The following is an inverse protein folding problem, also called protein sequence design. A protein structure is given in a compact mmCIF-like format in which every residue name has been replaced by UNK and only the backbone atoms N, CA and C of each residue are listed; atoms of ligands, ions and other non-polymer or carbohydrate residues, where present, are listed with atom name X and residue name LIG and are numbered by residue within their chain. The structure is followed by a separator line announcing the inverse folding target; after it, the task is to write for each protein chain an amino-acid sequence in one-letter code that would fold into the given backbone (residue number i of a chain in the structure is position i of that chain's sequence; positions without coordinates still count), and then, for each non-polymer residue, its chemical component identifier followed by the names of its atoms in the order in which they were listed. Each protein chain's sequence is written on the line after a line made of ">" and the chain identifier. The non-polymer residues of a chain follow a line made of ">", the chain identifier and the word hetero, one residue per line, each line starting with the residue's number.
data_IF_583302122489
#
_entry.id   IF_583302122489
#
_cell.length_a   1.000
_cell.length_b   1.000
_cell.length_c   1.000
_cell.angle_alpha   90.00
_cell.angle_beta   90.00
_cell.angle_gamma   90.00
#
_symmetry.space_group_name_H-M   'P 1'
#
loop_
_entity.id
_entity.type
_entity.pdbx_description
1 polymer ?
#
# COMPACT_ATOMS: atom_id res chain seq x y z
N UNK A 1 -67.49 -0.19 -17.08
CA UNK A 1 -67.50 -0.82 -18.42
C UNK A 1 -66.10 -0.74 -18.51
N UNK A 2 -65.54 -1.99 -19.13
CA UNK A 2 -63.74 -2.74 -19.42
C UNK A 2 -62.57 -2.15 -18.69
N UNK A 3 -62.26 -3.33 -18.04
CA UNK A 3 -62.25 -4.61 -18.47
C UNK A 3 -60.61 -5.61 -17.75
N UNK A 4 -60.87 -6.45 -17.05
CA UNK A 4 -59.95 -7.29 -16.60
C UNK A 4 -59.17 -7.61 -17.56
N UNK A 5 -58.11 -7.97 -17.69
CA UNK A 5 -57.14 -9.28 -18.62
C UNK A 5 -56.22 -10.04 -17.50
N UNK A 6 -56.50 -10.74 -17.08
CA UNK A 6 -55.49 -12.54 -16.83
C UNK A 6 -54.55 -12.19 -17.44
N UNK A 7 -53.62 -12.28 -17.47
CA UNK A 7 -52.25 -13.46 -17.83
C UNK A 7 -52.14 -14.82 -17.05
N UNK A 8 -52.62 -15.83 -16.84
CA UNK A 8 -52.28 -17.41 -16.81
C UNK A 8 -51.11 -17.59 -18.06
N UNK A 9 -49.80 -17.95 -17.75
CA UNK A 9 -49.78 -18.96 -18.62
C UNK A 9 -48.15 -19.11 -17.97
N UNK A 10 -47.42 -20.00 -17.52
CA UNK A 10 -47.52 -21.21 -17.49
C UNK A 10 -46.42 -22.51 -16.76
N UNK A 11 -46.87 -23.05 -15.80
CA UNK A 11 -46.04 -23.72 -15.11
C UNK A 11 -45.32 -24.95 -16.44
N UNK A 12 -44.10 -24.94 -16.27
CA UNK A 12 -43.93 -26.11 -17.52
C UNK A 12 -43.10 -26.62 -16.21
N UNK A 13 -43.49 -27.80 -15.86
CA UNK A 13 -42.81 -29.15 -15.62
C UNK A 13 -41.36 -29.41 -15.99
N UNK A 14 -40.61 -29.72 -15.18
CA UNK A 14 -38.93 -30.07 -15.38
C UNK A 14 -39.27 -31.60 -14.84
N UNK A 15 -39.14 -32.79 -16.04
CA UNK A 15 -38.95 -33.86 -15.46
C UNK A 15 -37.85 -35.07 -15.30
N UNK A 16 -37.63 -35.28 -14.01
CA UNK A 16 -37.07 -36.27 -13.35
C UNK A 16 -36.11 -37.01 -14.65
N UNK A 17 -34.70 -36.63 -14.73
CA UNK A 17 -33.52 -37.44 -15.09
C UNK A 17 -32.59 -38.06 -14.22
N UNK A 18 -33.16 -39.53 -14.38
CA UNK A 18 -32.51 -40.53 -13.67
C UNK A 18 -32.02 -41.75 -14.90
N UNK A 19 -30.88 -41.49 -14.85
CA UNK A 19 -29.72 -42.64 -15.10
C UNK A 19 -28.54 -42.59 -14.74
N UNK A 20 -28.02 -43.79 -13.99
CA UNK A 20 -27.13 -44.68 -13.39
C UNK A 20 -26.06 -44.39 -14.85
N UNK A 21 -24.63 -44.26 -14.18
CA UNK A 21 -23.76 -45.10 -14.69
C UNK A 21 -22.15 -44.20 -14.13
N UNK A 22 -21.96 -45.25 -12.94
CA UNK A 22 -20.39 -44.98 -12.63
C UNK A 22 -19.43 -44.18 -13.23
N UNK A 23 -18.80 -43.23 -12.98
CA UNK A 23 -17.27 -42.97 -13.19
C UNK A 23 -17.05 -42.36 -11.79
N UNK A 24 -16.50 -43.08 -11.35
CA UNK A 24 -15.45 -42.89 -10.04
C UNK A 24 -14.38 -42.35 -10.27
N UNK A 25 -13.99 -40.98 -9.91
CA UNK A 25 -12.21 -40.24 -10.33
C UNK A 25 -11.96 -41.17 -9.40
N UNK A 26 -10.46 -41.63 -10.15
CA UNK A 26 -9.40 -42.30 -10.10
C UNK A 26 -8.46 -41.11 -9.18
N UNK A 27 -8.56 -41.23 -8.25
CA UNK A 27 -7.13 -41.07 -7.42
C UNK A 27 -6.06 -41.35 -7.22
N UNK A 28 -4.96 -41.22 -7.69
CA UNK A 28 -3.85 -42.10 -7.42
C UNK A 28 -3.03 -42.22 -6.09
N UNK A 29 -3.44 -43.34 -5.00
CA UNK A 29 -2.68 -42.96 -4.08
C UNK A 29 -1.23 -42.89 -3.78
N UNK A 30 -1.00 -41.60 -3.49
CA UNK A 30 0.18 -41.18 -3.24
C UNK A 30 0.83 -41.46 -1.56
N UNK A 31 1.45 -43.02 -1.92
CA UNK A 31 2.48 -43.51 -0.96
C UNK A 31 3.11 -42.31 -0.05
N UNK A 32 2.99 -42.86 0.73
CA UNK A 32 3.82 -41.96 2.18
C UNK A 32 5.17 -41.20 2.03
N UNK A 33 4.76 -39.94 1.48
CA UNK A 33 6.34 -38.81 1.77
C UNK A 33 6.56 -38.75 2.94
N UNK A 34 7.01 -39.09 4.38
CA UNK A 34 7.41 -38.50 4.87
C UNK A 34 8.56 -37.97 4.76
N UNK A 35 8.24 -36.76 4.97
CA UNK A 35 9.32 -35.63 4.80
C UNK A 35 10.36 -35.45 6.18
N UNK A 36 11.20 -36.02 6.11
CA UNK A 36 11.78 -35.81 7.40
C UNK A 36 12.64 -34.54 7.59
N UNK A 37 11.86 -33.60 8.90
CA UNK A 37 12.50 -32.19 9.11
C UNK A 37 13.43 -32.71 9.17
N UNK A 38 14.54 -31.70 8.64
CA UNK A 38 16.11 -31.29 8.89
C UNK A 38 15.93 -30.02 9.76
N UNK A 39 16.68 -30.38 10.88
CA UNK A 39 16.77 -29.20 11.41
C UNK A 39 17.68 -27.98 11.63
N UNK A 40 18.33 -28.52 10.17
CA UNK A 40 19.67 -27.60 10.17
C UNK A 40 19.32 -26.17 8.95
N UNK A 41 18.08 -26.30 8.92
CA UNK A 41 17.77 -24.90 7.86
C UNK A 41 17.28 -23.95 8.65
N UNK A 42 17.07 -23.81 9.80
CA UNK A 42 16.84 -22.51 10.50
C UNK A 42 18.24 -21.61 10.29
N UNK A 43 19.30 -21.67 9.68
CA UNK A 43 20.35 -20.62 9.88
C UNK A 43 20.77 -19.77 8.69
N UNK A 44 19.72 -18.74 8.31
CA UNK A 44 20.14 -17.48 7.08
C UNK A 44 19.61 -16.24 7.52
N UNK A 45 19.65 -15.89 8.64
CA UNK A 45 19.42 -14.43 8.51
C UNK A 45 21.27 -14.12 8.34
N UNK A 46 20.87 -13.14 7.67
CA UNK A 46 23.10 -12.02 7.84
C UNK A 46 22.20 -11.17 9.21
N UNK A 47 23.24 -11.26 9.95
CA UNK A 47 23.42 -10.14 10.95
C UNK A 47 23.69 -8.87 10.16
N UNK A 48 23.30 -7.63 10.76
CA UNK A 48 22.72 -6.41 10.75
C UNK A 48 24.56 -6.28 10.07
N UNK A 49 24.98 -5.31 9.28
CA UNK A 49 26.07 -4.49 9.02
C UNK A 49 25.96 -3.77 9.44
N UNK A 50 26.93 -3.10 10.57
CA UNK A 50 26.65 -1.96 11.58
C UNK A 50 26.69 -0.99 10.65
N UNK A 51 25.80 0.79 11.14
CA UNK A 51 25.85 1.86 10.36
C UNK A 51 27.06 2.34 10.83
N UNK A 52 28.43 2.54 10.21
CA UNK A 52 29.57 3.38 10.23
C UNK A 52 28.84 4.98 9.86
N UNK A 53 29.11 5.39 11.60
CA UNK A 53 28.90 6.62 11.73
C UNK A 53 29.85 7.72 11.36
N UNK A 54 29.62 8.00 10.49
CA UNK A 54 30.03 9.45 9.72
C UNK A 54 29.89 10.52 10.81
N UNK A 55 31.03 10.50 11.15
CA UNK A 55 31.11 12.08 12.03
C UNK A 55 31.54 13.60 10.66
N UNK A 56 30.72 13.87 10.54
CA UNK A 56 30.86 15.25 9.81
C UNK A 56 31.87 16.25 10.56
N UNK A 57 33.40 16.52 9.74
CA UNK A 57 34.63 17.52 10.72
C UNK A 57 33.85 18.36 10.51
N UNK A 58 33.38 19.38 11.14
CA UNK A 58 33.08 20.90 10.76
C UNK A 58 34.92 21.95 10.69
N UNK A 59 35.72 21.77 10.11
CA UNK A 59 36.60 22.46 9.66
C UNK A 59 35.98 23.76 10.46
N UNK A 60 36.99 24.31 11.19
CA UNK A 60 36.92 25.74 12.28
C UNK A 60 37.51 26.57 11.13
N UNK A 61 37.33 27.65 10.68
CA UNK A 61 38.04 28.82 9.83
C UNK A 61 38.72 29.28 11.10
N UNK A 62 40.18 29.32 11.36
CA UNK A 62 40.56 30.15 11.85
C UNK A 62 40.58 31.74 11.88
N UNK A 63 40.28 33.00 12.45
CA UNK A 63 40.70 33.98 12.09
C UNK A 63 42.01 34.75 11.78
N UNK A 64 42.43 35.17 10.93
CA UNK A 64 43.70 35.82 10.71
C UNK A 64 43.57 36.87 10.75
N UNK A 65 44.74 37.25 12.05
CA UNK A 65 44.97 38.21 12.65
C UNK A 65 45.99 39.33 11.63
N UNK A 66 45.45 40.39 11.44
CA UNK A 66 46.42 41.61 10.81
C UNK A 66 47.10 41.84 11.54
N UNK A 67 48.49 41.54 11.90
CA UNK A 67 49.47 42.42 12.62
C UNK A 67 49.97 43.57 11.62
N UNK A 68 49.91 45.00 12.02
CA UNK A 68 50.66 45.81 11.50
C UNK A 68 52.05 46.39 11.91
N UNK A 69 52.82 46.18 11.13
CA UNK A 69 54.63 46.15 11.80
C UNK A 69 54.69 47.36 10.67
N UNK A 70 55.34 48.51 11.76
CA UNK A 70 55.57 49.54 10.71
C UNK A 70 57.37 49.47 10.84
N UNK A 71 57.82 49.48 10.06
CA UNK A 71 59.24 49.56 9.83
C UNK A 71 59.68 50.72 8.83
N UNK A 72 60.25 51.75 9.17
CA UNK A 72 60.76 52.91 8.19
C UNK A 72 62.36 52.90 8.61
N UNK A 73 62.89 52.36 7.09
CA UNK A 73 64.49 52.59 7.36
C UNK A 73 64.33 52.96 5.71
N UNK A 74 65.48 53.77 5.54
CA UNK A 74 65.96 54.55 4.37
C UNK A 74 67.02 54.39 3.91
N UNK A 75 67.10 53.45 2.24
CA UNK A 75 68.20 53.27 2.00
C UNK A 75 67.94 53.60 0.53
N UNK A 76 68.52 54.45 0.32
CA UNK A 76 69.13 54.97 -1.05
C UNK A 76 69.76 54.18 -1.83
N UNK A 77 69.33 53.61 -2.98
CA UNK A 77 70.09 52.78 -3.94
C UNK A 77 70.00 53.13 -5.15
N UNK A 78 71.17 53.46 -5.87
CA UNK A 78 71.75 54.03 -6.97
C UNK A 78 70.34 53.44 -8.19
N UNK A 79 69.95 54.38 -9.04
CA UNK A 79 69.35 54.15 -10.38
C UNK A 79 70.20 53.18 -11.22
N UNK A 80 69.67 52.13 -11.41
CA UNK A 80 70.18 51.42 -12.40
C UNK A 80 68.85 51.33 -14.16
N UNK A 81 69.11 51.42 -15.13
CA UNK A 81 68.01 51.77 -15.96
C UNK A 81 67.04 50.74 -16.45
N UNK A 82 65.82 51.44 -16.14
CA UNK A 82 64.51 50.69 -16.33
C UNK A 82 64.99 49.79 -17.74
N UNK A 83 64.70 48.18 -17.49
CA UNK A 83 64.28 47.38 -18.56
C UNK A 83 62.90 47.61 -18.34
N UNK A 84 62.07 47.99 -19.47
CA UNK A 84 60.64 48.31 -19.70
C UNK A 84 60.04 47.02 -19.27
N UNK A 85 59.16 46.42 -18.25
CA UNK A 85 58.42 45.26 -18.53
C UNK A 85 57.63 44.74 -19.96
N UNK A 86 57.96 43.66 -20.51
CA UNK A 86 57.45 43.19 -21.77
C UNK A 86 56.58 43.04 -21.26
N UNK A 87 55.22 43.59 -21.79
CA UNK A 87 53.75 43.58 -21.37
C UNK A 87 53.02 42.00 -22.12
N UNK A 88 53.11 41.31 -20.93
CA UNK A 88 52.77 40.07 -21.40
C UNK A 88 51.59 40.42 -21.61
N UNK A 89 50.85 40.54 -23.05
CA UNK A 89 50.00 39.84 -23.79
C UNK A 89 48.97 39.06 -22.94
N UNK A 90 47.75 39.19 -21.95
CA UNK A 90 46.58 38.36 -21.51
C UNK A 90 46.23 38.26 -22.78
N UNK A 91 45.96 36.90 -23.58
CA UNK A 91 45.12 36.62 -24.30
C UNK A 91 43.36 36.49 -23.97
N UNK A 92 43.39 37.31 -23.66
CA UNK A 92 41.49 37.76 -23.78
C UNK A 92 41.08 36.29 -24.79
N UNK A 93 40.60 35.15 -24.76
CA UNK A 93 40.04 34.81 -25.63
C UNK A 93 38.54 35.85 -26.00
N UNK A 94 38.77 36.16 -27.99
CA UNK A 94 37.82 36.29 -28.35
C UNK A 94 36.50 35.87 -27.81
N UNK A 95 35.88 36.31 -27.01
CA UNK A 95 34.13 35.44 -27.27
C UNK A 95 33.37 36.20 -28.52
N UNK A 96 33.62 35.16 -29.58
CA UNK A 96 33.17 35.39 -30.43
C UNK A 96 31.63 35.47 -30.58
N UNK A 97 31.13 37.24 -30.79
CA UNK A 97 29.92 37.12 -30.48
C UNK A 97 29.29 36.18 -31.15
N UNK A 98 27.91 35.09 -30.78
CA UNK A 98 26.85 34.55 -31.00
C UNK A 98 26.04 34.78 -32.52
N UNK A 99 26.13 34.56 -33.35
CA UNK A 99 25.28 35.02 -34.76
C UNK A 99 23.81 35.30 -34.00
N UNK A 100 23.23 36.75 -34.53
CA UNK A 100 22.34 36.98 -34.00
C UNK A 100 20.93 35.68 -33.97
N UNK A 101 20.76 35.23 -35.00
CA UNK A 101 19.81 34.32 -35.28
C UNK A 101 20.02 32.97 -34.12
N UNK A 102 21.56 32.49 -33.75
CA UNK A 102 21.37 31.76 -32.74
C UNK A 102 21.28 32.51 -31.10
N UNK A 103 21.68 33.53 -31.02
CA UNK A 103 21.30 34.60 -29.58
C UNK A 103 19.41 34.10 -29.14
N UNK A 104 19.09 34.57 -30.49
CA UNK A 104 17.69 34.73 -30.71
C UNK A 104 17.00 33.38 -30.36
N UNK A 105 17.24 32.57 -31.04
CA UNK A 105 16.62 31.10 -30.57
C UNK A 105 17.18 30.67 -29.54
N UNK A 106 18.65 30.71 -29.06
CA UNK A 106 18.46 30.24 -27.82
C UNK A 106 18.18 31.14 -26.36
N UNK A 107 17.49 32.46 -27.22
CA UNK A 107 16.84 32.98 -25.93
C UNK A 107 15.35 32.97 -25.98
N UNK A 108 15.13 32.31 -26.91
CA UNK A 108 13.08 31.67 -27.41
C UNK A 108 13.54 30.96 -26.50
N UNK A 109 14.15 29.59 -26.73
CA UNK A 109 14.19 28.24 -25.58
C UNK A 109 14.45 28.47 -24.66
N UNK A 110 15.26 29.50 -23.91
CA UNK A 110 15.31 29.70 -22.79
C UNK A 110 13.67 30.18 -21.62
N UNK A 111 13.17 30.93 -22.66
CA UNK A 111 11.93 31.48 -22.57
C UNK A 111 10.84 30.43 -22.02
N UNK A 112 10.83 29.40 -23.18
CA UNK A 112 9.93 28.48 -23.46
C UNK A 112 10.22 27.34 -22.26
N UNK A 113 11.65 26.79 -21.88
CA UNK A 113 11.97 26.63 -20.85
C UNK A 113 11.52 27.18 -19.78
N UNK A 114 11.31 28.47 -18.88
CA UNK A 114 11.02 29.10 -18.11
C UNK A 114 9.47 29.26 -17.85
N UNK A 115 8.94 28.87 -19.11
CA UNK A 115 7.26 28.62 -19.07
C UNK A 115 6.97 27.69 -18.38
N UNK A 116 7.57 26.58 -19.41
CA UNK A 116 7.42 24.69 -18.66
C UNK A 116 7.20 24.46 -17.55
N UNK A 117 8.04 25.29 -16.94
CA UNK A 117 9.32 25.42 -15.69
C UNK A 117 7.17 26.12 -14.60
N UNK A 118 7.03 27.11 -14.83
CA UNK A 118 6.21 28.30 -14.29
C UNK A 118 5.11 27.34 -14.11
N UNK A 119 4.12 26.74 -15.63
CA UNK A 119 3.26 25.87 -16.13
C UNK A 119 3.45 24.67 -14.72
N UNK A 120 4.42 23.83 -15.05
CA UNK A 120 4.43 22.94 -13.88
C UNK A 120 4.52 22.99 -12.51
N UNK A 121 4.81 23.98 -12.07
CA UNK A 121 4.68 24.55 -10.53
C UNK A 121 3.39 24.82 -10.41
N UNK A 122 2.79 25.88 -11.37
CA UNK A 122 1.31 26.38 -11.23
C UNK A 122 0.57 24.69 -11.28
N UNK A 123 0.60 23.73 -11.99
CA UNK A 123 -0.23 22.40 -12.24
C UNK A 123 0.32 21.49 -10.92
N UNK A 124 1.03 21.39 -10.24
CA UNK A 124 1.80 20.78 -8.79
C UNK A 124 1.07 21.30 -7.91
N UNK A 125 0.98 22.72 -7.91
CA UNK A 125 -0.08 23.70 -6.83
C UNK A 125 -1.42 23.38 -7.13
N UNK A 126 -1.94 23.52 -8.41
CA UNK A 126 -3.40 23.08 -8.23
C UNK A 126 -3.74 21.77 -7.99
N UNK A 127 -2.63 20.45 -8.67
CA UNK A 127 -2.98 19.19 -7.81
C UNK A 127 -2.94 18.99 -6.33
N UNK A 128 -2.06 20.16 -5.52
CA UNK A 128 -1.88 19.45 -4.23
C UNK A 128 -3.14 20.50 -3.65
N UNK A 129 -3.72 21.69 -3.97
CA UNK A 129 -4.64 22.23 -3.83
C UNK A 129 -5.95 21.07 -3.43
N UNK A 130 -6.53 20.38 -4.97
CA UNK A 130 -7.47 19.42 -5.10
C UNK A 130 -6.95 18.43 -3.62
N UNK A 131 -5.94 17.93 -3.67
CA UNK A 131 -5.92 16.63 -2.83
C UNK A 131 -6.25 17.79 -1.38
N UNK A 132 -5.56 18.54 -0.84
CA UNK A 132 -6.18 19.43 0.10
C UNK A 132 -7.80 19.21 0.13
N UNK A 133 -7.74 19.83 -0.39
CA UNK A 133 -9.80 20.10 -0.55
C UNK A 133 -10.50 18.78 -0.61
N UNK A 134 -9.78 17.37 -0.77
CA UNK A 134 -10.54 16.11 -0.68
C UNK A 134 -10.10 15.74 1.04
N UNK A 135 -8.61 15.67 1.20
CA UNK A 135 -8.69 15.61 2.48
C UNK A 135 -9.54 16.35 3.67
N UNK A 136 -9.62 17.88 3.72
CA UNK A 136 -10.30 18.37 3.99
C UNK A 136 -11.87 17.93 4.42
N UNK A 137 -12.64 17.12 3.36
CA UNK A 137 -13.82 17.04 2.97
C UNK A 137 -13.80 15.22 4.14
N UNK A 138 -12.48 14.58 4.60
CA UNK A 138 -12.53 12.87 4.18
C UNK A 138 -13.24 13.08 5.76
N UNK A 139 -14.03 11.88 6.66
CA UNK A 139 -14.46 11.88 7.61
C UNK A 139 -13.20 11.84 8.55
N UNK A 140 -13.95 12.06 9.85
CA UNK A 140 -12.81 11.88 11.32
C UNK A 140 -12.63 10.53 10.95
N UNK A 141 -11.95 10.09 11.60
CA UNK A 141 -11.00 8.74 12.11
C UNK A 141 -11.47 8.57 13.14
N UNK A 142 -13.03 7.97 13.45
CA UNK A 142 -13.89 7.13 14.27
C UNK A 142 -13.58 6.07 14.80
N UNK A 143 -12.78 5.49 15.58
CA UNK A 143 -11.57 4.59 16.59
C UNK A 143 -12.91 3.92 16.94
N UNK A 144 -13.79 4.73 17.49
CA UNK A 144 -15.61 3.90 18.33
C UNK A 144 -16.02 2.68 16.86
N UNK A 145 -16.68 3.63 15.88
CA UNK A 145 -17.01 2.69 15.18
C UNK A 145 -16.25 1.87 14.16
N UNK A 146 -14.70 1.63 14.45
CA UNK A 146 -14.02 0.26 14.58
C UNK A 146 -14.03 -0.98 14.99
N UNK A 147 -14.39 -0.67 16.38
CA UNK A 147 -14.92 -1.59 17.24
C UNK A 147 -16.00 -1.69 17.41
N UNK A 148 -17.45 -0.94 17.30
CA UNK A 148 -18.50 -0.81 17.38
C UNK A 148 -19.39 -1.53 16.22
N UNK A 149 -18.67 -2.20 15.26
CA UNK A 149 -19.24 -2.95 13.93
C UNK A 149 -20.24 -4.23 14.80
N UNK A 150 -21.31 -4.59 13.87
CA UNK A 150 -22.65 -5.22 14.10
C UNK A 150 -22.16 -6.61 13.97
N UNK A 151 -21.90 -7.39 15.11
CA UNK A 151 -22.00 -8.46 15.29
C UNK A 151 -23.33 -9.48 15.88
N UNK A 152 -22.37 -10.81 15.56
CA UNK A 152 -23.81 -11.86 15.99
C UNK A 152 -24.03 -11.95 17.32
N UNK A 153 -25.35 -12.36 17.74
CA UNK A 153 -25.84 -12.15 19.18
C UNK A 153 -25.92 -13.57 18.86
N UNK A 154 -25.26 -14.11 20.23
CA UNK A 154 -25.86 -15.77 20.78
C UNK A 154 -26.92 -15.95 22.10
N UNK A 155 -27.57 -16.24 21.75
CA UNK A 155 -28.68 -16.52 22.74
C UNK A 155 -28.29 -18.15 23.55
N UNK A 156 -28.52 -18.27 24.92
CA UNK A 156 -28.04 -19.13 25.40
C UNK A 156 -29.11 -19.62 26.42
N UNK A 157 -29.02 -21.00 27.05
CA UNK A 157 -30.26 -21.88 27.53
C UNK A 157 -29.87 -21.29 29.28
N UNK A 158 -30.30 -21.51 30.33
CA UNK A 158 -29.97 -21.64 31.50
C UNK A 158 -28.84 -21.92 31.96
N UNK A 159 -28.55 -23.34 30.87
CA UNK A 159 -27.33 -23.99 31.16
C UNK A 159 -26.19 -23.52 30.26
N UNK A 160 -26.30 -22.69 29.90
CA UNK A 160 -25.33 -22.68 28.93
C UNK A 160 -25.38 -22.49 27.51
N UNK A 161 -25.65 -23.64 26.91
CA UNK A 161 -25.70 -24.30 25.82
C UNK A 161 -26.53 -22.98 24.57
N UNK A 162 -25.85 -23.05 23.44
CA UNK A 162 -26.52 -22.27 22.69
C UNK A 162 -27.77 -22.92 21.96
N UNK A 163 -28.80 -22.17 22.01
CA UNK A 163 -29.84 -22.14 21.62
C UNK A 163 -30.24 -21.65 20.04
N UNK A 164 -29.80 -20.38 19.79
CA UNK A 164 -29.88 -20.06 18.19
C UNK A 164 -28.71 -18.64 18.49
N UNK A 165 -28.30 -18.63 16.90
CA UNK A 165 -27.57 -17.04 16.76
C UNK A 165 -28.52 -16.58 15.45
N UNK A 166 -28.32 -15.06 16.69
CA UNK A 166 -29.29 -14.08 16.13
C UNK A 166 -28.07 -13.33 14.86
N UNK A 167 -27.91 -13.64 13.78
CA UNK A 167 -27.27 -12.51 12.34
C UNK A 167 -27.99 -11.53 11.83
N UNK A 168 -27.46 -10.46 11.90
CA UNK A 168 -28.02 -9.21 11.75
C UNK A 168 -28.16 -9.10 10.44
N UNK A 169 -27.82 -7.96 9.84
CA UNK A 169 -27.01 -7.77 7.84
C UNK A 169 -25.70 -8.32 7.73
N UNK A 170 -25.11 -8.66 8.90
CA UNK A 170 -23.48 -9.08 9.09
C UNK A 170 -23.22 -9.89 10.21
N UNK A 171 -23.09 -10.88 9.34
CA UNK A 171 -22.36 -12.16 10.36
C UNK A 171 -21.13 -12.05 10.60
N UNK A 172 -20.79 -11.50 11.81
CA UNK A 172 -19.38 -11.22 12.51
C UNK A 172 -19.13 -11.42 13.85
N UNK A 173 -17.94 -12.56 14.22
CA UNK A 173 -17.54 -12.60 15.39
C UNK A 173 -16.07 -12.18 15.57
N UNK A 174 -15.67 -11.62 16.65
CA UNK A 174 -14.33 -10.81 16.84
C UNK A 174 -13.74 -11.37 17.76
N UNK A 175 -12.46 -11.71 17.07
CA UNK A 175 -11.41 -12.81 17.78
C UNK A 175 -10.12 -11.99 17.97
N UNK A 176 -9.52 -11.89 18.73
CA UNK A 176 -8.44 -11.76 19.23
C UNK A 176 -6.86 -12.33 18.13
N UNK A 177 -5.96 -10.95 18.08
CA UNK A 177 -4.77 -11.37 17.26
C UNK A 177 -4.11 -12.88 17.23
N UNK A 178 -4.07 -12.88 18.79
CA UNK A 178 -3.55 -14.12 19.52
C UNK A 178 -4.03 -15.36 18.71
N UNK A 179 -5.60 -15.49 19.11
CA UNK A 179 -6.34 -16.53 18.86
C UNK A 179 -6.28 -16.70 17.24
N UNK A 180 -5.35 -16.13 16.52
CA UNK A 180 -5.41 -16.25 14.72
C UNK A 180 -4.22 -16.93 14.08
N UNK A 181 -4.24 -18.07 13.52
CA UNK A 181 -2.81 -18.95 13.17
C UNK A 181 -1.69 -17.78 12.46
N UNK A 182 -0.48 -18.57 12.90
CA UNK A 182 0.71 -17.21 12.16
C UNK A 182 0.16 -17.83 10.89
N UNK A 183 0.10 -19.17 10.14
CA UNK A 183 -0.44 -19.60 8.88
C UNK A 183 -1.79 -18.54 8.46
N UNK A 184 -2.63 -18.13 8.63
CA UNK A 184 -3.42 -17.55 8.46
C UNK A 184 -3.09 -16.09 8.37
N UNK A 185 -2.59 -15.39 9.41
CA UNK A 185 -2.05 -14.42 9.23
C UNK A 185 -1.19 -13.71 7.77
N UNK A 186 -0.25 -14.18 7.80
CA UNK A 186 0.80 -14.70 6.93
C UNK A 186 0.34 -15.05 5.39
N UNK A 187 -0.98 -15.44 5.51
CA UNK A 187 -1.31 -15.99 4.06
C UNK A 187 -2.20 -14.41 3.79
N UNK A 188 -2.88 -14.07 4.79
CA UNK A 188 -3.64 -12.69 3.96
C UNK A 188 -2.08 -11.49 3.86
N UNK A 189 -1.38 -11.76 4.79
CA UNK A 189 -0.52 -10.49 4.64
C UNK A 189 -0.07 -10.93 2.82
N UNK A 190 0.40 -12.15 2.62
CA UNK A 190 1.57 -12.77 1.58
C UNK A 190 0.66 -12.46 -0.07
N UNK A 191 -1.01 -12.31 0.24
CA UNK A 191 -1.81 -12.33 -0.55
C UNK A 191 -2.20 -11.02 -1.18
N UNK A 192 -2.58 -10.03 0.49
CA UNK A 192 -2.74 -8.39 -0.15
C UNK A 192 -1.46 -7.36 -0.10
N UNK A 193 -0.81 -7.90 0.98
CA UNK A 193 0.05 -6.88 1.50
C UNK A 193 1.59 -7.07 1.76
N UNK A 194 2.17 -8.06 0.95
CA UNK A 194 3.68 -8.70 1.19
C UNK A 194 4.94 -7.48 1.86
N UNK A 195 4.50 -6.33 2.37
CA UNK A 195 5.46 -5.71 2.49
C UNK A 195 4.76 -4.63 4.12
N UNK A 196 3.53 -5.34 4.39
CA UNK A 196 2.53 -4.95 5.48
C UNK A 196 3.20 -4.19 6.27
N UNK A 197 3.99 -4.78 7.30
CA UNK A 197 4.91 -4.54 8.69
C UNK A 197 6.46 -3.42 7.95
N UNK A 198 6.71 -3.19 6.85
CA UNK A 198 7.32 -2.22 6.23
C UNK A 198 7.04 -1.17 5.43
N UNK A 199 5.84 -0.26 5.71
CA UNK A 199 5.36 0.52 5.72
C UNK A 199 4.15 1.23 6.70
N UNK A 200 4.15 2.78 6.43
CA UNK A 200 3.72 3.35 7.17
C UNK A 200 1.71 3.88 6.51
N UNK A 201 1.39 2.93 5.99
CA UNK A 201 -0.16 2.95 5.56
C UNK A 201 -0.26 3.03 4.30
N UNK A 202 0.66 3.57 3.66
CA UNK A 202 0.87 3.13 1.99
C UNK A 202 1.96 2.84 1.63
N UNK A 203 2.19 1.91 0.69
CA UNK A 203 3.13 1.23 -0.34
C UNK A 203 3.45 2.11 -1.73
N UNK A 204 4.47 3.16 -1.48
CA UNK A 204 4.80 3.81 -2.71
C UNK A 204 5.41 2.97 -3.76
N UNK A 205 6.23 2.29 -2.98
CA UNK A 205 7.07 1.31 -4.23
C UNK A 205 5.62 0.41 -5.37
N UNK A 206 4.99 -0.01 -4.03
CA UNK A 206 3.69 -1.06 -4.55
C UNK A 206 2.65 -0.47 -5.77
N UNK A 207 2.69 0.91 -5.38
CA UNK A 207 1.65 2.21 -6.13
C UNK A 207 2.72 2.10 -7.69
N UNK A 208 4.01 2.24 -7.66
CA UNK A 208 4.69 2.43 -9.01
C UNK A 208 4.73 1.33 -9.60
N UNK A 209 5.13 0.38 -8.94
CA UNK A 209 5.17 -1.15 -9.54
C UNK A 209 3.43 -1.57 -10.28
N UNK A 210 2.47 -1.21 -9.26
CA UNK A 210 1.39 -1.77 -9.98
C UNK A 210 1.03 -0.69 -11.38
N UNK A 211 1.41 0.62 -11.32
CA UNK A 211 1.47 1.32 -12.41
C UNK A 211 2.12 0.85 -13.23
N UNK A 212 3.15 0.79 -13.23
CA UNK A 212 4.15 0.12 -14.07
C UNK A 212 3.71 -1.20 -14.86
N UNK A 213 3.11 -2.28 -13.93
CA UNK A 213 2.63 -2.93 -14.41
C UNK A 213 1.38 -3.05 -15.05
N UNK A 214 0.32 -2.27 -14.86
CA UNK A 214 -0.66 -1.81 -15.63
C UNK A 214 -0.29 -1.61 -16.82
N UNK A 215 0.74 -0.76 -16.79
CA UNK A 215 1.45 -0.27 -18.42
C UNK A 215 1.38 -0.67 -19.26
N UNK A 216 2.21 -2.17 -18.91
CA UNK A 216 2.60 -2.93 -19.50
C UNK A 216 2.88 -4.33 -20.33
N UNK A 217 1.76 -4.52 -18.96
CA UNK A 217 0.93 -5.48 -19.35
C UNK A 217 -0.85 -5.54 -18.98
N UNK A 218 -1.51 -7.01 -19.75
CA UNK A 218 -2.89 -6.70 -19.47
C UNK A 218 -3.20 -7.25 -18.43
N UNK A 219 -2.59 -7.11 -17.33
CA UNK A 219 -2.92 -7.62 -16.15
C UNK A 219 -3.25 -6.65 -15.18
N UNK A 220 -4.57 -6.21 -14.47
CA UNK A 220 -4.55 -5.33 -13.39
C UNK A 220 -3.80 -5.71 -11.98
N UNK A 221 -3.23 -5.09 -11.84
CA UNK A 221 -2.26 -5.29 -10.38
C UNK A 221 -2.49 -3.98 -9.42
N UNK A 222 -2.83 -5.00 -7.89
CA UNK A 222 -3.63 -3.78 -7.49
C UNK A 222 -2.62 -3.22 -6.31
N UNK A 223 -2.64 -1.60 -5.93
CA UNK A 223 -1.55 -1.55 -5.73
C UNK A 223 -1.95 -0.57 -3.45
N UNK A 224 -3.09 -1.22 -3.40
CA UNK A 224 -3.93 -0.78 -2.13
C UNK A 224 -3.14 -1.69 -1.06
N UNK A 225 -2.86 -1.30 0.34
CA UNK A 225 -2.12 -1.48 1.45
C UNK A 225 -3.62 -1.95 2.56
N UNK A 226 -3.43 -3.08 3.42
CA UNK A 226 -4.19 -4.00 4.10
C UNK A 226 -5.06 -2.57 4.84
N UNK A 227 -4.30 -1.52 5.48
CA UNK A 227 -4.45 -0.48 6.23
C UNK A 227 -5.34 0.32 5.21
N UNK A 228 -5.16 0.99 3.75
CA UNK A 228 -5.72 1.07 2.96
C UNK A 228 -7.32 0.56 3.05
N UNK A 229 -7.37 -0.84 2.87
CA UNK A 229 -8.65 -1.57 2.31
C UNK A 229 -9.57 -1.64 3.69
N UNK A 230 -9.00 -1.65 5.37
CA UNK A 230 -9.59 -1.40 6.13
C UNK A 230 -10.42 0.24 6.31
N UNK A 231 -9.64 0.72 6.03
CA UNK A 231 -10.30 1.88 5.75
C UNK A 231 -11.12 2.41 5.09
N UNK A 232 -10.87 1.72 3.92
CA UNK A 232 -12.41 1.45 2.70
C UNK A 232 -13.50 0.78 2.93
N UNK A 233 -13.55 0.01 3.88
CA UNK A 233 -14.48 -1.05 4.38
C UNK A 233 -15.20 -0.44 5.61
N UNK A 234 -14.69 -0.02 6.08
CA UNK A 234 -15.32 0.70 7.62
C UNK A 234 -15.57 2.10 7.54
N UNK A 235 -14.77 3.13 6.92
CA UNK A 235 -15.12 4.45 7.17
C UNK A 235 -15.73 5.18 5.83
N UNK A 236 -15.46 4.49 4.63
CA UNK A 236 -15.65 4.98 3.58
C UNK A 236 -16.42 4.66 2.26
N UNK A 237 -17.50 5.66 1.67
CA UNK A 237 -18.58 4.97 0.91
C UNK A 237 -17.77 3.87 0.30
N UNK A 238 -18.95 3.08 -0.78
CA UNK A 238 -18.70 2.59 -1.91
C UNK A 238 -18.21 2.92 -3.05
N UNK A 239 -18.40 4.39 -3.04
CA UNK A 239 -18.43 4.79 -4.22
C UNK A 239 -16.97 4.93 -4.82
N UNK A 240 -16.54 4.67 -6.21
CA UNK A 240 -15.13 4.60 -6.64
C UNK A 240 -15.29 5.91 -7.26
N UNK A 241 -14.02 6.55 -6.50
CA UNK A 241 -13.81 7.61 -7.04
C UNK A 241 -12.23 8.14 -6.71
N UNK A 242 -11.34 9.22 -7.56
CA UNK A 242 -10.41 10.01 -7.03
C UNK A 242 -9.85 9.93 -5.55
N UNK A 243 -11.42 10.88 -5.57
CA UNK A 243 -11.71 11.60 -3.74
C UNK A 243 -11.49 10.50 -2.90
N UNK A 244 -11.84 9.97 -3.29
CA UNK A 244 -12.02 8.58 -2.18
C UNK A 244 -10.67 7.86 -1.72
N UNK A 245 -9.60 7.96 -2.98
CA UNK A 245 -8.58 6.61 -3.24
C UNK A 245 -7.55 7.90 -2.27
N UNK A 246 -7.79 9.11 -2.58
CA UNK A 246 -7.06 10.09 -1.66
C UNK A 246 -7.08 10.52 -0.04
N UNK A 247 -8.67 10.30 0.24
CA UNK A 247 -9.10 9.67 1.29
C UNK A 247 -8.58 8.40 2.59
N UNK A 248 -8.58 7.34 1.69
CA UNK A 248 -8.10 6.30 2.01
C UNK A 248 -6.64 6.30 2.15
N UNK A 249 -6.29 6.93 1.25
CA UNK A 249 -4.66 7.08 1.96
C UNK A 249 -3.95 7.85 2.88
N UNK A 250 -4.85 8.86 3.02
CA UNK A 250 -4.95 9.91 4.06
C UNK A 250 -5.24 9.67 5.13
N UNK A 251 -6.17 8.81 5.66
CA UNK A 251 -7.10 8.23 6.73
C UNK A 251 -5.87 6.84 7.16
N UNK A 252 -5.35 6.17 6.14
CA UNK A 252 -4.83 5.43 6.50
C UNK A 252 -2.73 5.49 7.02
N UNK A 253 -2.72 6.81 6.57
CA UNK A 253 -1.27 7.22 7.08
C UNK A 253 -1.61 8.07 8.81
N UNK A 254 -2.49 8.68 9.27
CA UNK A 254 -3.55 8.53 10.69
C UNK A 254 -3.65 7.43 11.32
N UNK A 255 -4.56 6.52 10.63
CA UNK A 255 -4.52 5.48 11.24
C UNK A 255 -3.03 4.47 11.86
N UNK A 256 -2.27 4.59 10.91
CA UNK A 256 -0.82 4.06 11.57
C UNK A 256 0.32 4.66 12.40
N UNK A 257 -0.33 6.09 12.73
CA UNK A 257 -0.22 6.60 13.77
C UNK A 257 -0.07 6.91 14.81
N UNK A 258 -1.62 5.82 14.84
CA UNK A 258 -2.75 5.91 16.30
C UNK A 258 -2.42 4.27 16.93
N UNK A 259 -2.21 3.44 15.56
CA UNK A 259 -2.31 2.23 16.25
C UNK A 259 -1.12 1.09 15.61
N UNK A 260 -0.65 0.14 16.26
CA UNK A 260 0.20 -0.56 16.12
C UNK A 260 -0.27 -1.59 14.58
N UNK A 261 0.63 -2.42 13.90
CA UNK A 261 0.84 -2.77 12.98
C UNK A 261 -0.30 -3.87 12.92
N UNK A 262 -0.06 -4.68 14.12
CA UNK A 262 -0.91 -5.81 14.60
C UNK A 262 -2.40 -5.65 15.05
N UNK A 263 -2.78 -4.48 15.74
CA UNK A 263 -3.74 -3.69 16.08
C UNK A 263 -4.91 -3.50 14.72
N UNK A 264 -3.85 -3.08 13.80
CA UNK A 264 -4.60 -2.79 12.34
C UNK A 264 -4.77 -4.09 11.80
N UNK A 265 -3.91 -5.28 12.14
CA UNK A 265 -4.14 -6.41 11.29
C UNK A 265 -5.37 -7.10 11.69
N UNK A 266 -5.24 -7.11 13.17
CA UNK A 266 -6.24 -7.52 14.13
C UNK A 266 -8.05 -7.14 13.56
N UNK A 267 -8.39 -5.69 13.24
CA UNK A 267 -9.50 -5.42 12.67
C UNK A 267 -9.38 -5.82 11.34
N UNK A 268 -8.60 -5.72 10.46
CA UNK A 268 -8.46 -6.02 9.25
C UNK A 268 -9.06 -7.71 9.04
N UNK A 269 -8.52 -8.58 9.33
CA UNK A 269 -8.85 -9.95 9.89
C UNK A 269 -10.69 -10.31 10.12
N UNK A 270 -10.98 -8.87 11.38
CA UNK A 270 -12.12 -9.27 11.97
C UNK A 270 -13.36 -8.44 11.12
N UNK A 271 -13.00 -7.68 9.96
CA UNK A 271 -13.81 -6.88 9.42
C UNK A 271 -13.99 -7.40 7.64
N UNK A 272 -13.00 -8.00 6.94
CA UNK A 272 -12.98 -8.29 5.55
C UNK A 272 -14.11 -9.66 5.27
N UNK A 273 -14.73 -8.63 3.99
CA UNK A 273 -15.74 -9.68 3.46
C UNK A 273 -15.38 -10.80 3.02
N UNK A 274 -15.65 -11.88 2.81
CA UNK A 274 -15.22 -13.45 2.45
C UNK A 274 -16.69 -14.12 1.65
N UNK A 275 -17.78 -13.40 1.63
CA UNK A 275 -18.51 -14.06 0.83
C UNK A 275 -19.69 -14.87 1.96
N UNK A 276 -20.77 -15.09 1.03
CA UNK A 276 -21.50 -15.49 1.98
C UNK A 276 -22.57 -14.86 3.25
N UNK A 277 -22.09 -13.48 3.38
CA UNK A 277 -22.69 -13.07 4.04
C UNK A 277 -21.63 -13.00 5.90
N UNK A 278 -20.42 -13.93 5.57
CA UNK A 278 -19.20 -13.87 6.49
C UNK A 278 -18.05 -13.04 6.15
N UNK A 279 -18.20 -11.99 7.67
CA UNK A 279 -17.28 -11.09 7.89
C UNK A 279 -16.28 -10.90 9.04
N UNK A 280 -15.34 -11.43 8.31
CA UNK A 280 -14.04 -11.77 9.30
C UNK A 280 -13.95 -13.39 8.80
N UNK A 281 -12.36 -13.18 9.27
CA UNK A 281 -11.86 -14.78 9.25
C UNK A 281 -12.69 -15.97 10.08
N UNK A 282 -12.90 -15.74 11.48
CA UNK A 282 -13.56 -16.65 11.96
C UNK A 282 -14.86 -17.15 12.12
N UNK A 283 -15.97 -16.16 11.25
CA UNK A 283 -17.44 -16.90 10.47
C UNK A 283 -16.94 -17.54 9.57
N UNK A 284 -15.93 -16.92 8.66
CA UNK A 284 -15.75 -17.13 7.45
C UNK A 284 -15.16 -18.60 7.44
N UNK A 285 -14.56 -19.08 8.86
CA UNK A 285 -13.72 -20.25 9.12
C UNK A 285 -14.83 -21.96 9.28
N UNK A 286 -15.61 -20.95 10.30
CA UNK A 286 -16.81 -21.27 10.62
C UNK A 286 -17.83 -21.98 9.26
N UNK A 287 -18.16 -21.23 8.67
CA UNK A 287 -18.70 -20.97 7.54
C UNK A 287 -18.11 -22.04 6.60
N UNK A 288 -17.08 -21.92 6.06
CA UNK A 288 -16.96 -22.24 4.89
C UNK A 288 -16.41 -23.94 5.28
N UNK A 289 -15.80 -24.25 6.45
CA UNK A 289 -14.96 -25.54 6.75
C UNK A 289 -15.28 -25.90 8.00
N UNK A 290 -16.24 -25.17 9.11
CA UNK A 290 -16.78 -26.20 10.42
C UNK A 290 -15.83 -26.45 11.01
N UNK A 291 -14.68 -25.22 11.12
CA UNK A 291 -13.51 -25.49 12.30
C UNK A 291 -13.32 -24.26 12.84
N UNK A 292 -12.72 -24.06 13.82
CA UNK A 292 -11.90 -23.46 14.42
C UNK A 292 -10.87 -22.60 14.03
N UNK A 293 -10.46 -21.23 14.14
CA UNK A 293 -9.42 -20.95 13.43
C UNK A 293 -7.74 -21.81 13.40
N UNK A 294 -8.22 -22.44 15.04
CA UNK A 294 -6.70 -23.12 15.35
C UNK A 294 -6.22 -24.22 14.67
N UNK A 295 -7.66 -25.08 13.81
CA UNK A 295 -7.89 -26.07 13.37
C UNK A 295 -7.90 -26.30 11.70
N UNK A 296 -7.52 -24.53 10.96
CA UNK A 296 -7.32 -24.77 9.35
C UNK A 296 -6.09 -24.75 9.29
N UNK A 297 -5.87 -25.84 8.11
CA UNK A 297 -4.98 -26.13 7.38
C UNK A 297 -4.26 -24.92 6.79
N UNK A 298 -2.98 -24.80 6.60
CA UNK A 298 -2.30 -24.26 5.35
C UNK A 298 -3.39 -23.92 4.19
N UNK A 299 -3.91 -24.69 3.36
CA UNK A 299 -4.72 -24.92 2.63
C UNK A 299 -5.70 -24.11 2.79
N UNK A 300 -6.21 -24.27 3.72
CA UNK A 300 -7.75 -23.33 4.17
C UNK A 300 -7.41 -22.07 4.38
N UNK A 301 -6.05 -21.74 5.22
CA UNK A 301 -6.07 -20.01 4.94
C UNK A 301 -5.53 -20.00 3.37
N UNK A 302 -5.19 -20.26 2.81
CA UNK A 302 -4.42 -19.77 1.18
C UNK A 302 -6.15 -19.56 0.50
N UNK A 303 -7.37 -20.12 0.64
CA UNK A 303 -8.48 -20.19 0.08
C UNK A 303 -9.12 -19.27 0.63
N UNK A 304 -9.27 -18.86 2.19
CA UNK A 304 -9.67 -17.76 2.47
C UNK A 304 -9.08 -16.51 2.28
N UNK A 305 -7.40 -16.63 2.27
CA UNK A 305 -7.08 -15.03 1.44
C UNK A 305 -6.93 -14.84 0.15
N UNK A 306 -7.27 -15.86 -0.43
CA UNK A 306 -7.44 -16.02 -1.90
C UNK A 306 -9.03 -15.10 -2.22
N UNK A 307 -9.88 -15.85 -1.36
CA UNK A 307 -11.39 -15.21 -1.61
C UNK A 307 -11.45 -13.71 -1.22
N UNK A 308 -10.34 -12.93 -0.97
CA UNK A 308 -10.62 -11.29 -0.62
C UNK A 308 -10.45 -10.80 -2.09
N UNK A 309 -10.05 -11.20 -3.18
CA UNK A 309 -10.05 -11.08 -4.66
C UNK A 309 -11.24 -10.62 -5.41
N UNK A 310 -12.37 -11.85 -4.95
CA UNK A 310 -13.42 -12.21 -5.40
C UNK A 310 -14.21 -12.81 -4.63
N UNK A 311 -14.84 -12.65 -2.98
CA UNK A 311 -15.75 -13.46 -2.59
C UNK A 311 -16.83 -14.58 -3.11
N UNK A 312 -17.04 -13.77 -4.46
CA UNK A 312 -18.27 -14.54 -5.19
C UNK A 312 -17.68 -15.30 -5.87
N UNK A 313 -16.66 -15.15 -7.03
CA UNK A 313 -15.78 -16.10 -7.80
C UNK A 313 -15.32 -16.87 -7.21
N UNK A 314 -14.21 -16.72 -6.22
CA UNK A 314 -13.60 -17.65 -5.57
C UNK A 314 -13.71 -18.37 -4.08
N UNK A 315 -15.84 -18.91 -3.76
CA UNK A 315 -16.03 -18.70 -3.03
C UNK A 315 -15.93 -20.29 -2.78
N UNK A 316 -15.28 -20.96 -1.48
CA UNK A 316 -14.59 -22.52 -1.47
C UNK A 316 -15.98 -23.26 -1.79
N UNK A 317 -17.77 -22.85 -1.73
CA UNK A 317 -18.69 -23.78 -2.18
C UNK A 317 -19.13 -23.42 -3.38
N UNK A 318 -18.51 -22.71 -4.39
CA UNK A 318 -18.81 -22.70 -5.73
C UNK A 318 -17.76 -23.16 -6.27
N UNK A 319 -16.12 -23.19 -6.17
CA UNK A 319 -15.26 -23.97 -6.38
C UNK A 319 -15.12 -25.10 -6.80
#
# INVERSE_FOLDING_TARGET
>A
MFGKKKHEEDFEEYEEFSSEEGNEPFFPEDEDAEAEYDPADEAYYPEESGYDEYEEAYDEEEPYEEEASWGRDDEEYDEEPEDKPKTRTIFRPETRKPNFVVSVLLNTIRVLLVILVLAGVAGLGALAGIAKGYVDTAPELNLVAMDTQAQTSFIYDSNGNLITEYKGTENRVLVSLDAMPKMLRNAFIAVEDARFYSHSGVDLKRIVGALVSNLTSSGTQGGSTITQQLIKNTLLSSEQSYKRKIQEAYLALQLENRYTKDQILECYLNTIFLGENYYGVEVAAQGYFGKDLGDLTLRECAILAGATNNPYYYNPRVC
#
